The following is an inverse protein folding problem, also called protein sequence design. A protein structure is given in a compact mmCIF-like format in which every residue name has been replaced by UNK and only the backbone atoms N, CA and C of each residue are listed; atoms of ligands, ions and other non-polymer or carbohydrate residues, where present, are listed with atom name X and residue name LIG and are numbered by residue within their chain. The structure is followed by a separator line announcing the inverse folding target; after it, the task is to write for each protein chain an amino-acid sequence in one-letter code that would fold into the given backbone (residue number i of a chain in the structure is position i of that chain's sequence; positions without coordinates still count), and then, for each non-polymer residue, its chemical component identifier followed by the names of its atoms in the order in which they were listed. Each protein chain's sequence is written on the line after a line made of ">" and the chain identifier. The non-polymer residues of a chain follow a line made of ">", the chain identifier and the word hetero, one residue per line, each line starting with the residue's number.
data_IF_281163904002
#
_entry.id   IF_281163904002
#
_cell.length_a   1.000
_cell.length_b   1.000
_cell.length_c   1.000
_cell.angle_alpha   90.00
_cell.angle_beta   90.00
_cell.angle_gamma   90.00
#
_symmetry.space_group_name_H-M   'P 1'
#
loop_
_entity.id
_entity.type
_entity.pdbx_description
1 polymer ?
#
# COMPACT_ATOMS: atom_id res chain seq x y z
N UNK A 1 33.20 -33.53 -17.02
CA UNK A 1 31.91 -33.67 -17.41
C UNK A 1 31.08 -33.42 -16.38
N UNK A 2 29.86 -32.96 -16.60
CA UNK A 2 28.99 -32.37 -16.12
C UNK A 2 27.75 -33.23 -15.06
N UNK A 3 27.58 -32.98 -14.56
CA UNK A 3 26.05 -32.71 -13.82
C UNK A 3 25.24 -31.31 -13.43
N UNK A 4 24.25 -30.71 -13.54
CA UNK A 4 23.68 -29.87 -13.44
C UNK A 4 22.50 -29.61 -12.51
N UNK A 5 21.36 -28.83 -11.97
CA UNK A 5 20.55 -28.20 -11.72
C UNK A 5 20.50 -27.75 -9.39
N UNK A 6 19.65 -27.11 -9.02
CA UNK A 6 19.00 -26.40 -9.63
C UNK A 6 18.75 -24.85 -8.87
N UNK A 7 17.77 -23.76 -9.26
CA UNK A 7 18.21 -22.09 -8.77
C UNK A 7 17.41 -22.43 -7.65
N UNK A 8 17.69 -21.07 -7.27
CA UNK A 8 17.23 -19.78 -6.33
C UNK A 8 17.64 -18.45 -6.77
N UNK A 9 16.68 -17.79 -6.90
CA UNK A 9 17.13 -15.98 -7.01
C UNK A 9 17.27 -15.08 -5.57
N UNK A 10 17.88 -14.68 -5.80
CA UNK A 10 17.98 -12.96 -4.97
C UNK A 10 19.16 -12.28 -5.39
N UNK A 11 18.39 -11.14 -5.93
CA UNK A 11 19.60 -10.19 -6.85
C UNK A 11 20.09 -8.53 -5.59
N UNK A 12 21.07 -8.48 -5.56
CA UNK A 12 21.39 -7.36 -4.99
C UNK A 12 23.02 -6.68 -5.91
N UNK A 13 23.25 -6.12 -6.57
CA UNK A 13 24.12 -5.65 -6.64
C UNK A 13 25.01 -4.72 -5.96
N UNK A 14 26.22 -4.79 -6.54
CA UNK A 14 27.38 -4.02 -5.52
C UNK A 14 27.08 -2.34 -5.79
N UNK A 15 26.88 -1.69 -4.78
CA UNK A 15 27.29 -0.05 -4.80
C UNK A 15 27.85 -0.33 -2.90
N UNK A 16 29.37 -0.22 -3.38
CA UNK A 16 29.98 -0.10 -2.15
C UNK A 16 29.71 1.42 -1.32
N UNK A 17 29.02 1.60 -0.47
CA UNK A 17 28.97 2.32 0.63
C UNK A 17 29.76 2.04 1.74
N UNK A 18 30.21 3.17 2.23
CA UNK A 18 31.29 3.01 3.71
C UNK A 18 30.28 3.32 4.42
N UNK A 19 29.81 2.15 5.54
CA UNK A 19 29.21 2.84 5.98
C UNK A 19 29.68 2.57 7.88
N UNK A 20 29.86 3.76 8.28
CA UNK A 20 31.00 4.05 9.46
C UNK A 20 29.27 4.01 10.13
N UNK A 21 28.99 2.73 10.69
CA UNK A 21 27.93 2.68 12.24
C UNK A 21 28.51 3.28 13.19
N UNK A 22 27.69 4.04 14.09
CA UNK A 22 27.52 4.27 15.60
C UNK A 22 28.07 3.02 16.64
N UNK A 23 28.41 3.14 17.91
CA UNK A 23 27.91 2.31 18.80
C UNK A 23 27.54 3.34 19.86
N UNK A 24 27.23 3.32 21.10
CA UNK A 24 26.71 3.74 22.16
C UNK A 24 27.49 2.95 23.35
N UNK A 25 27.54 3.47 24.36
CA UNK A 25 27.27 3.58 25.47
C UNK A 25 28.09 4.47 26.98
N UNK A 26 27.73 4.88 27.65
CA UNK A 26 26.70 5.74 28.64
C UNK A 26 27.49 6.74 29.02
N UNK A 27 26.35 7.34 30.80
CA UNK A 27 27.02 8.05 31.63
C UNK A 27 27.48 7.95 32.52
N UNK A 28 28.75 9.03 33.39
CA UNK A 28 27.97 8.86 35.12
C UNK A 28 28.38 10.53 35.73
N UNK A 29 27.84 10.81 36.14
CA UNK A 29 28.32 12.08 37.04
C UNK A 29 28.49 11.68 38.62
N UNK A 30 29.50 12.14 39.35
CA UNK A 30 29.88 12.00 40.57
C UNK A 30 29.95 13.03 41.29
N UNK A 31 29.00 13.61 41.58
CA UNK A 31 29.38 15.12 42.81
C UNK A 31 29.31 14.15 44.09
N UNK A 32 30.73 14.34 44.67
CA UNK A 32 31.27 14.06 46.23
C UNK A 32 31.19 15.48 46.61
N UNK A 33 30.48 15.97 47.61
CA UNK A 33 30.61 16.64 49.06
C UNK A 33 31.77 16.08 49.55
N UNK A 34 33.27 17.01 49.72
CA UNK A 34 33.84 16.74 50.80
C UNK A 34 34.04 17.90 51.94
N UNK A 35 33.98 17.72 53.14
CA UNK A 35 33.70 18.96 53.80
C UNK A 35 35.44 19.66 53.89
N UNK A 36 36.05 20.84 54.08
CA UNK A 36 37.02 21.49 54.19
C UNK A 36 37.57 20.72 55.71
N UNK A 37 39.20 20.73 56.30
CA UNK A 37 39.60 22.08 56.29
C UNK A 37 41.32 21.87 55.72
N UNK A 38 42.13 22.50 55.24
CA UNK A 38 43.29 22.94 55.51
C UNK A 38 44.58 22.25 54.42
N UNK A 39 45.70 22.63 54.21
CA UNK A 39 46.02 23.68 53.34
C UNK A 39 46.51 23.91 52.49
N UNK A 40 46.16 24.35 50.78
CA UNK A 40 46.66 25.30 50.21
C UNK A 40 45.53 25.20 48.88
N UNK A 41 45.29 27.12 49.05
CA UNK A 41 44.16 27.75 47.97
C UNK A 41 43.96 27.79 46.78
N UNK A 42 43.35 27.36 46.02
CA UNK A 42 42.90 26.73 44.55
C UNK A 42 41.87 28.46 44.79
N UNK A 43 42.61 29.26 43.82
CA UNK A 43 41.50 29.62 42.90
C UNK A 43 40.60 29.01 42.14
N UNK A 44 39.37 28.73 42.62
CA UNK A 44 38.30 28.55 42.13
C UNK A 44 37.71 29.21 40.90
N UNK A 45 37.75 29.43 40.05
CA UNK A 45 37.47 29.31 38.62
C UNK A 45 36.84 28.35 38.15
N UNK A 46 36.18 28.67 37.01
CA UNK A 46 35.42 27.87 35.88
C UNK A 46 36.16 27.24 35.37
N UNK A 47 36.66 25.90 35.05
CA UNK A 47 37.65 24.77 34.35
C UNK A 47 36.79 24.56 33.42
N UNK A 48 37.62 25.64 31.99
CA UNK A 48 36.61 25.56 30.94
C UNK A 48 36.75 24.48 29.52
N UNK A 49 38.37 24.28 29.59
CA UNK A 49 38.87 23.44 28.35
C UNK A 49 40.01 23.14 28.54
N UNK A 50 40.79 21.71 28.08
CA UNK A 50 41.70 21.61 28.08
C UNK A 50 42.36 21.59 26.28
N UNK A 51 43.55 22.17 26.17
CA UNK A 51 43.71 22.98 24.54
C UNK A 51 44.96 22.26 24.07
N UNK A 52 44.71 21.38 22.69
CA UNK A 52 46.04 21.06 21.84
C UNK A 52 46.23 21.91 20.60
N UNK A 53 47.52 22.14 21.01
CA UNK A 53 48.65 22.79 19.30
C UNK A 53 48.01 23.80 19.03
N UNK A 54 48.00 25.11 19.42
CA UNK A 54 49.09 26.27 19.25
C UNK A 54 49.46 27.12 20.06
N UNK A 55 50.30 27.99 19.98
CA UNK A 55 50.87 29.04 21.25
C UNK A 55 49.40 29.42 22.50
N UNK A 56 49.19 28.15 23.26
CA UNK A 56 48.28 27.95 24.38
C UNK A 56 48.06 29.24 24.81
N UNK A 57 49.22 30.34 25.34
CA UNK A 57 48.96 31.44 26.34
C UNK A 57 48.36 32.80 25.45
N UNK A 58 48.49 32.25 24.33
CA UNK A 58 47.46 33.60 23.20
C UNK A 58 46.41 33.39 23.00
N UNK A 59 46.10 31.99 23.20
CA UNK A 59 44.46 31.36 22.76
C UNK A 59 43.68 32.04 24.45
N UNK A 60 44.68 31.68 25.51
CA UNK A 60 43.94 32.10 26.67
C UNK A 60 43.67 33.59 27.01
N UNK A 61 45.17 34.44 26.33
CA UNK A 61 44.64 35.86 26.18
C UNK A 61 43.24 36.43 25.23
N UNK A 62 43.24 35.63 24.05
CA UNK A 62 42.11 35.92 23.34
C UNK A 62 40.51 35.32 23.72
N UNK A 63 40.24 34.44 24.79
CA UNK A 63 39.61 34.12 25.34
C UNK A 63 39.05 34.80 26.55
N UNK A 64 40.27 35.68 27.43
CA UNK A 64 39.88 36.87 28.58
C UNK A 64 39.48 37.50 28.44
N UNK A 65 40.35 38.28 26.89
CA UNK A 65 39.49 39.79 25.97
C UNK A 65 37.87 39.60 25.72
N UNK A 66 37.66 38.64 25.31
CA UNK A 66 36.01 38.21 24.85
C UNK A 66 35.51 38.66 26.27
N UNK A 67 35.73 38.65 27.34
CA UNK A 67 34.85 38.71 28.68
C UNK A 67 35.70 39.63 29.50
N UNK A 68 34.23 40.77 29.37
CA UNK A 68 34.63 42.20 30.14
C UNK A 68 35.10 42.04 31.20
N UNK A 69 34.74 41.35 32.31
CA UNK A 69 34.63 41.11 33.50
C UNK A 69 36.12 40.73 33.66
N UNK A 70 36.67 39.72 32.67
CA UNK A 70 38.01 39.17 33.27
C UNK A 70 39.10 40.05 33.04
N UNK A 71 40.09 39.84 34.35
CA UNK A 71 41.09 40.39 34.70
C UNK A 71 42.21 39.87 34.72
N UNK A 72 42.40 38.83 34.67
CA UNK A 72 43.87 37.96 34.54
C UNK A 72 43.22 36.85 34.18
N UNK A 73 44.62 35.69 33.55
CA UNK A 73 44.58 34.33 32.95
C UNK A 73 45.45 33.47 33.95
N UNK A 74 45.63 32.34 34.08
CA UNK A 74 46.64 31.59 34.61
C UNK A 74 46.83 30.61 33.27
N UNK A 75 48.16 30.49 32.98
CA UNK A 75 48.29 29.05 31.59
C UNK A 75 49.05 28.23 32.31
N UNK A 76 48.51 26.73 32.90
CA UNK A 76 49.43 25.65 33.34
C UNK A 76 50.09 24.76 32.22
N UNK A 77 51.00 24.78 31.89
CA UNK A 77 52.16 24.37 30.86
C UNK A 77 51.76 23.00 30.74
N UNK A 78 51.59 21.97 31.80
CA UNK A 78 51.84 20.64 31.79
C UNK A 78 50.36 20.07 31.27
N UNK A 79 49.41 20.49 32.22
CA UNK A 79 48.14 20.09 31.89
C UNK A 79 47.29 21.03 30.50
N UNK A 80 48.30 21.63 30.00
CA UNK A 80 47.51 22.57 28.88
C UNK A 80 46.37 23.45 29.16
N UNK A 81 46.06 23.87 30.43
CA UNK A 81 45.19 24.55 31.21
C UNK A 81 44.73 25.65 30.91
N UNK A 82 43.72 26.37 30.92
CA UNK A 82 43.47 27.62 30.76
C UNK A 82 42.60 28.11 31.99
N UNK A 83 42.68 28.85 32.59
CA UNK A 83 42.13 29.36 33.79
C UNK A 83 42.18 30.82 34.23
N UNK A 84 40.42 31.38 33.35
CA UNK A 84 40.31 32.78 33.39
C UNK A 84 39.63 33.56 35.18
N UNK A 85 40.21 34.36 35.17
CA UNK A 85 39.81 35.44 36.29
C UNK A 85 39.16 36.71 36.50
N UNK A 86 37.95 36.33 36.88
CA UNK A 86 36.90 38.09 37.11
C UNK A 86 37.37 38.67 38.46
N UNK A 87 37.36 38.26 39.09
CA UNK A 87 37.52 38.88 40.76
C UNK A 87 38.08 40.40 40.93
N UNK A 88 37.40 41.23 41.60
CA UNK A 88 37.27 42.63 41.88
C UNK A 88 37.66 43.36 43.22
N UNK A 89 39.00 42.48 43.49
CA UNK A 89 39.64 42.60 44.86
C UNK A 89 40.76 42.86 44.96
N UNK A 90 41.06 44.40 44.80
CA UNK A 90 42.31 44.95 45.13
C UNK A 90 43.67 44.16 46.01
N UNK A 91 44.84 44.23 44.32
CA UNK A 91 45.95 44.40 44.85
C UNK A 91 46.78 43.16 46.03
N UNK A 92 48.08 43.02 45.71
CA UNK A 92 48.72 41.72 45.43
C UNK A 92 49.74 41.29 46.79
N UNK A 93 49.04 40.60 47.74
CA UNK A 93 50.27 39.65 48.59
C UNK A 93 49.63 38.51 49.41
N UNK A 94 48.26 37.62 48.95
CA UNK A 94 47.99 36.49 49.59
C UNK A 94 48.69 35.14 48.65
N UNK A 95 50.02 35.51 48.73
CA UNK A 95 50.54 34.39 48.17
C UNK A 95 50.31 33.47 47.19
N UNK A 96 50.06 33.87 45.65
CA UNK A 96 50.10 32.69 44.64
C UNK A 96 51.34 31.60 44.90
N UNK A 97 51.53 30.42 45.41
CA UNK A 97 52.40 30.01 45.59
C UNK A 97 53.37 29.38 44.15
N UNK A 98 54.43 29.86 43.94
CA UNK A 98 54.89 29.53 42.61
C UNK A 98 55.07 28.20 42.28
N UNK A 99 54.42 27.74 41.65
CA UNK A 99 53.83 26.57 40.79
C UNK A 99 54.91 26.99 39.48
N UNK A 100 56.18 26.23 39.39
CA UNK A 100 57.24 26.84 38.21
C UNK A 100 56.57 26.21 36.56
N UNK A 101 55.21 25.61 37.15
CA UNK A 101 54.85 25.13 35.72
C UNK A 101 53.39 25.68 35.33
N UNK A 102 52.88 26.55 36.11
CA UNK A 102 52.53 28.33 35.81
C UNK A 102 52.75 28.98 35.23
N UNK A 103 52.00 29.90 34.73
CA UNK A 103 52.02 31.44 34.09
C UNK A 103 51.38 32.35 34.01
N UNK A 104 51.24 33.58 34.90
CA UNK A 104 50.12 34.15 35.43
C UNK A 104 50.25 35.51 34.56
N UNK A 105 48.94 36.21 34.39
CA UNK A 105 49.46 37.11 33.25
C UNK A 105 47.66 38.06 33.78
N UNK A 106 48.26 39.30 33.73
CA UNK A 106 47.13 40.16 34.29
C UNK A 106 46.59 41.11 32.98
N UNK A 107 45.51 41.17 32.32
CA UNK A 107 44.98 42.20 31.63
C UNK A 107 45.53 43.77 31.37
N UNK A 108 45.72 44.17 32.34
CA UNK A 108 46.48 45.74 32.54
C UNK A 108 48.01 46.03 31.71
N UNK A 109 49.09 44.24 31.59
CA UNK A 109 49.68 44.56 31.13
C UNK A 109 49.89 43.79 29.84
N UNK A 110 49.34 43.61 28.99
CA UNK A 110 49.30 42.53 27.97
C UNK A 110 50.59 43.10 27.20
N UNK A 111 51.92 42.91 26.79
CA UNK A 111 53.01 42.89 26.01
C UNK A 111 52.51 41.06 25.29
N UNK A 112 51.80 41.02 24.80
CA UNK A 112 51.74 40.05 23.64
C UNK A 112 51.71 41.24 22.07
N UNK A 113 52.82 40.50 21.95
CA UNK A 113 53.51 40.91 19.99
C UNK A 113 52.14 40.98 19.15
N UNK A 114 51.77 41.94 18.70
CA UNK A 114 50.69 41.69 18.06
C UNK A 114 50.71 41.19 16.53
N UNK A 115 52.07 40.74 15.99
CA UNK A 115 51.88 39.69 14.59
C UNK A 115 51.84 38.15 15.46
N UNK A 116 51.92 38.03 16.68
CA UNK A 116 51.46 36.80 17.02
C UNK A 116 49.81 36.68 16.59
N UNK A 117 48.77 37.56 15.97
CA UNK A 117 47.48 37.63 16.31
C UNK A 117 46.55 37.28 14.39
N UNK A 118 47.89 37.01 13.48
CA UNK A 118 47.63 37.25 12.06
C UNK A 118 47.15 37.80 11.26
N UNK A 119 46.64 36.94 10.30
CA UNK A 119 46.80 37.82 8.75
C UNK A 119 44.81 38.56 9.03
N UNK A 120 44.00 37.91 9.70
CA UNK A 120 42.70 38.26 9.84
C UNK A 120 42.77 39.77 10.54
N UNK A 121 43.57 40.06 11.64
CA UNK A 121 43.23 40.99 12.51
C UNK A 121 43.91 42.53 11.82
N UNK A 122 44.74 42.64 10.48
CA UNK A 122 45.84 43.64 10.69
C UNK A 122 45.02 44.47 9.52
N UNK A 123 44.14 43.87 8.42
CA UNK A 123 43.05 44.96 8.13
C UNK A 123 41.82 44.32 7.44
N UNK A 124 40.93 43.86 8.57
CA UNK A 124 40.10 42.80 8.27
C UNK A 124 39.40 42.61 6.49
N UNK A 125 39.90 41.67 6.09
CA UNK A 125 40.15 41.81 4.62
C UNK A 125 38.88 41.05 4.23
N UNK A 126 38.04 41.03 4.47
CA UNK A 126 36.30 40.39 4.32
C UNK A 126 35.47 41.88 4.05
N UNK A 127 35.05 41.79 3.30
CA UNK A 127 34.09 43.45 3.15
C UNK A 127 32.54 42.79 3.87
N UNK A 128 31.72 43.80 3.78
CA UNK A 128 30.28 43.46 4.09
C UNK A 128 29.72 42.60 5.21
N UNK A 129 30.67 42.59 6.23
CA UNK A 129 30.76 41.65 7.36
C UNK A 129 30.68 40.17 7.10
N UNK A 130 31.09 39.78 6.13
CA UNK A 130 32.02 38.26 5.94
C UNK A 130 33.03 37.94 7.25
N UNK A 131 33.13 36.90 7.19
CA UNK A 131 34.35 36.67 8.66
C UNK A 131 35.09 35.99 8.09
N UNK A 132 36.68 36.78 8.60
CA UNK A 132 37.54 36.30 8.07
C UNK A 132 38.47 34.79 8.99
N UNK A 133 38.75 33.83 8.30
CA UNK A 133 39.07 32.26 9.23
C UNK A 133 41.04 32.35 8.05
N UNK A 134 41.80 32.51 9.26
CA UNK A 134 43.33 32.40 9.28
C UNK A 134 43.31 30.95 8.68
N UNK A 135 44.40 30.96 7.29
CA UNK A 135 44.55 29.48 6.95
C UNK A 135 46.31 29.33 6.55
N UNK A 136 46.48 28.12 6.51
CA UNK A 136 47.62 28.03 5.62
C UNK A 136 47.70 27.01 4.17
N UNK A 137 49.06 27.86 3.95
CA UNK A 137 48.97 27.18 2.11
C UNK A 137 49.42 25.72 2.12
N UNK A 138 49.63 24.72 1.39
CA UNK A 138 50.10 23.44 1.56
C UNK A 138 52.10 23.74 1.45
N UNK A 139 52.08 24.73 1.63
CA UNK A 139 53.89 24.92 1.60
C UNK A 139 54.16 26.25 3.06
N UNK A 140 53.20 26.39 3.67
CA UNK A 140 53.16 26.64 5.48
C UNK A 140 53.24 28.15 5.27
N UNK A 141 52.48 28.72 4.11
CA UNK A 141 52.75 30.15 4.26
C UNK A 141 51.37 31.02 5.07
N UNK A 142 51.07 31.71 6.13
CA UNK A 142 50.12 31.98 5.93
C UNK A 142 49.29 33.14 5.07
N UNK A 143 47.88 32.21 5.37
CA UNK A 143 46.86 32.71 4.23
C UNK A 143 45.41 32.95 5.56
N UNK A 144 44.57 33.53 4.06
CA UNK A 144 43.06 33.80 4.92
C UNK A 144 41.60 33.12 3.77
N UNK A 145 40.66 32.70 4.01
CA UNK A 145 39.79 32.71 3.35
C UNK A 145 38.84 33.70 4.20
N UNK A 146 37.57 34.46 3.22
CA UNK A 146 36.61 34.94 3.76
C UNK A 146 34.89 34.15 3.42
N UNK A 147 34.06 33.88 4.63
CA UNK A 147 33.32 32.96 4.55
C UNK A 147 31.83 34.49 4.63
N UNK A 148 31.33 34.65 3.76
CA UNK A 148 30.36 35.80 3.49
C UNK A 148 29.17 35.82 4.28
N UNK A 149 28.76 36.96 4.35
CA UNK A 149 27.39 36.44 5.04
C UNK A 149 26.01 36.76 4.00
N UNK A 150 25.41 36.49 4.34
CA UNK A 150 23.76 36.21 3.01
C UNK A 150 23.32 37.24 2.60
N UNK A 151 23.84 37.51 1.18
CA UNK A 151 23.71 38.16 -0.11
C UNK A 151 24.84 39.02 -0.22
N UNK A 152 26.13 37.98 -0.06
CA UNK A 152 27.39 38.76 -0.32
C UNK A 152 28.24 37.38 -1.16
N UNK A 153 29.13 37.55 -1.90
CA UNK A 153 29.66 36.40 -2.49
C UNK A 153 30.91 37.08 -3.04
N UNK A 154 31.74 36.44 -3.67
CA UNK A 154 33.16 36.76 -4.16
C UNK A 154 34.24 36.52 -2.93
N UNK A 155 35.79 36.50 -3.65
CA UNK A 155 37.00 35.95 -2.57
C UNK A 155 36.73 36.79 -1.31
N UNK A 156 36.27 38.11 -1.32
CA UNK A 156 36.68 39.29 0.08
C UNK A 156 35.12 39.73 -0.12
N UNK A 157 33.93 38.92 -0.01
CA UNK A 157 32.73 39.06 0.30
C UNK A 157 32.64 40.69 -0.58
N UNK A 158 32.95 41.14 -0.92
CA UNK A 158 32.63 42.73 -2.04
C UNK A 158 31.78 42.59 -3.24
N UNK A 159 31.40 41.73 -3.34
CA UNK A 159 30.32 41.49 -4.64
C UNK A 159 29.18 40.84 -3.96
N UNK A 160 27.88 41.69 -4.37
CA UNK A 160 27.09 41.11 -3.70
C UNK A 160 26.01 40.05 -4.48
N UNK A 161 26.15 39.28 -3.42
CA UNK A 161 25.20 37.78 -4.40
C UNK A 161 24.19 37.78 -5.36
N UNK A 162 24.39 37.18 -6.33
CA UNK A 162 22.64 37.09 -7.15
C UNK A 162 21.61 36.87 -6.11
N UNK A 163 20.50 37.62 -6.13
CA UNK A 163 19.31 37.65 -5.22
C UNK A 163 19.18 35.56 -5.68
N UNK A 164 19.16 35.06 -5.15
CA UNK A 164 18.47 33.59 -5.56
C UNK A 164 17.52 33.71 -5.79
N UNK A 165 16.55 33.37 -6.77
CA UNK A 165 14.95 33.61 -7.04
C UNK A 165 14.20 32.52 -7.96
N UNK A 166 13.33 32.02 -7.49
CA UNK A 166 12.41 30.98 -8.53
C UNK A 166 12.83 31.49 -9.93
N UNK A 167 12.85 30.54 -10.80
CA UNK A 167 12.19 30.75 -11.85
C UNK A 167 10.73 30.89 -11.48
N UNK A 168 10.06 31.55 -13.17
CA UNK A 168 8.82 30.95 -13.33
C UNK A 168 8.71 29.40 -13.15
N UNK A 169 7.33 29.15 -13.06
CA UNK A 169 6.73 27.71 -12.75
C UNK A 169 6.51 27.72 -13.96
N UNK A 170 7.10 25.89 -14.51
CA UNK A 170 6.97 25.19 -15.73
C UNK A 170 5.26 24.98 -15.74
N UNK A 171 5.37 24.32 -17.09
CA UNK A 171 3.97 23.33 -17.56
C UNK A 171 3.33 22.53 -16.47
N UNK A 172 2.46 22.35 -16.09
CA UNK A 172 1.60 21.59 -15.42
C UNK A 172 1.90 20.26 -16.17
N UNK A 173 2.29 18.84 -15.15
CA UNK A 173 2.15 17.46 -15.81
C UNK A 173 0.55 16.89 -16.87
N UNK A 174 0.67 16.38 -17.57
CA UNK A 174 -0.82 15.61 -17.74
C UNK A 174 -1.37 14.85 -16.24
N UNK A 175 -2.90 15.27 -15.95
CA UNK A 175 -3.52 14.74 -14.91
C UNK A 175 -3.08 13.39 -14.82
N UNK A 176 -2.76 12.84 -13.64
CA UNK A 176 -2.47 11.48 -13.36
C UNK A 176 -3.85 10.48 -13.44
N UNK A 177 -4.76 11.22 -13.49
CA UNK A 177 -6.32 10.02 -14.05
C UNK A 177 -6.80 11.00 -14.90
N UNK A 178 -7.58 10.06 -15.95
CA UNK A 178 -8.45 10.39 -16.90
C UNK A 178 -9.93 10.95 -16.44
N UNK A 179 -10.41 9.78 -15.64
CA UNK A 179 -11.48 10.81 -14.51
C UNK A 179 -11.41 10.80 -13.24
N UNK A 180 -12.68 11.38 -12.58
CA UNK A 180 -12.23 11.57 -10.97
C UNK A 180 -11.34 12.47 -10.41
N UNK A 181 -11.40 12.92 -9.04
CA UNK A 181 -10.30 13.70 -9.41
C UNK A 181 -8.70 12.98 -9.04
N UNK A 182 -7.99 13.40 -9.98
CA UNK A 182 -6.29 13.41 -10.24
C UNK A 182 -5.33 14.57 -9.59
N UNK A 183 -4.56 14.40 -9.79
CA UNK A 183 -3.37 15.50 -9.59
C UNK A 183 -2.53 16.07 -10.72
N UNK A 184 -2.51 16.98 -10.74
CA UNK A 184 -1.11 17.78 -11.96
C UNK A 184 0.19 18.18 -10.85
N UNK A 185 1.53 18.15 -11.05
CA UNK A 185 2.49 18.86 -10.68
C UNK A 185 3.25 19.43 -11.56
N UNK A 186 3.74 20.67 -11.26
CA UNK A 186 4.29 21.42 -11.91
C UNK A 186 6.35 21.92 -11.11
N UNK A 187 7.06 21.98 -11.57
CA UNK A 187 8.48 22.33 -11.31
C UNK A 187 8.81 23.70 -11.93
N UNK A 188 9.78 23.99 -10.63
CA UNK A 188 10.56 25.49 -11.07
C UNK A 188 12.18 25.46 -10.54
N UNK A 189 12.58 26.23 -10.83
CA UNK A 189 14.31 25.78 -10.80
C UNK A 189 14.85 27.38 -10.16
N UNK A 190 15.47 27.22 -9.10
CA UNK A 190 16.39 28.08 -8.37
C UNK A 190 17.31 28.71 -9.29
N UNK A 191 16.88 29.85 -9.77
CA UNK A 191 18.35 30.76 -9.80
C UNK A 191 18.80 31.85 -9.93
N UNK A 192 20.51 32.10 -10.07
CA UNK A 192 20.79 33.43 -9.93
C UNK A 192 20.28 34.32 -10.69
N UNK A 193 19.43 35.35 -10.08
CA UNK A 193 19.10 36.23 -11.12
C UNK A 193 19.99 37.69 -12.09
N UNK A 194 21.41 37.34 -11.60
CA UNK A 194 22.32 37.92 -12.60
C UNK A 194 22.76 37.02 -13.37
N UNK A 195 23.01 35.77 -13.70
CA UNK A 195 23.54 34.78 -14.12
C UNK A 195 22.57 34.27 -15.16
N UNK A 196 21.65 33.57 -14.92
CA UNK A 196 21.18 32.77 -15.02
C UNK A 196 21.02 31.17 -14.70
N UNK A 197 21.95 31.01 -13.86
CA UNK A 197 22.90 29.55 -13.63
C UNK A 197 21.63 29.13 -12.69
N UNK A 198 21.35 28.13 -13.12
CA UNK A 198 20.47 26.91 -12.53
C UNK A 198 21.18 26.93 -10.90
N UNK A 199 20.60 26.41 -9.64
CA UNK A 199 21.11 26.48 -8.55
C UNK A 199 20.33 25.16 -7.52
N UNK A 200 20.92 24.79 -6.95
CA UNK A 200 19.84 23.54 -5.82
C UNK A 200 18.69 24.40 -5.48
N UNK A 201 17.83 23.52 -5.62
CA UNK A 201 16.15 23.78 -4.66
C UNK A 201 16.22 24.16 -3.30
N UNK A 202 17.56 23.88 -2.78
CA UNK A 202 17.91 24.12 -1.17
C UNK A 202 18.48 25.90 -1.03
N UNK A 203 18.48 26.60 -2.59
CA UNK A 203 19.23 27.79 -2.02
C UNK A 203 18.56 28.58 -2.33
N UNK A 204 17.08 28.20 -2.66
CA UNK A 204 16.14 29.48 -2.69
C UNK A 204 14.87 29.21 -1.57
N UNK A 205 14.54 30.27 -1.02
CA UNK A 205 13.41 30.14 -0.11
C UNK A 205 12.12 29.59 -1.02
N UNK A 206 11.47 28.55 -0.03
CA UNK A 206 10.18 27.70 -0.50
C UNK A 206 10.11 26.66 -1.26
N UNK A 207 8.88 26.01 -2.13
CA UNK A 207 8.87 24.56 -2.58
C UNK A 207 9.07 24.64 -4.29
N UNK A 208 10.24 24.21 -4.21
CA UNK A 208 10.33 23.77 -6.21
C UNK A 208 9.24 22.85 -6.56
N UNK A 209 8.59 22.44 -5.90
CA UNK A 209 7.53 21.72 -7.12
C UNK A 209 6.18 22.00 -6.10
N UNK A 210 5.53 22.21 -7.09
CA UNK A 210 3.88 22.27 -6.70
C UNK A 210 2.98 21.78 -7.15
N UNK A 211 1.73 21.06 -6.18
CA UNK A 211 0.92 20.13 -6.89
C UNK A 211 -0.48 20.85 -6.81
N UNK A 212 -1.30 20.38 -8.14
CA UNK A 212 -2.70 20.96 -7.81
C UNK A 212 -3.67 19.34 -7.98
N UNK A 213 -5.29 19.69 -7.79
CA UNK A 213 -6.36 19.03 -8.51
C UNK A 213 -6.11 19.01 -10.10
N UNK A 214 -6.53 17.96 -10.39
CA UNK A 214 -7.04 18.08 -11.95
C UNK A 214 -8.05 17.28 -11.90
N UNK A 215 -8.60 17.18 -13.11
CA UNK A 215 -10.14 16.29 -13.74
C UNK A 215 -11.21 16.27 -12.34
N UNK A 216 -12.31 16.87 -12.12
CA UNK A 216 -13.81 16.30 -11.50
C UNK A 216 -14.88 15.61 -12.44
N UNK A 217 -13.76 15.01 -13.77
CA UNK A 217 -15.12 14.06 -14.74
C UNK A 217 -15.47 12.73 -13.65
N UNK A 218 -16.83 12.74 -13.62
CA UNK A 218 -17.76 11.29 -13.25
C UNK A 218 -16.67 10.35 -13.61
N UNK A 219 -15.65 9.17 -12.78
CA UNK A 219 -15.72 7.74 -13.60
C UNK A 219 -16.40 6.86 -14.21
N UNK A 220 -16.38 6.02 -14.48
CA UNK A 220 -17.67 4.95 -15.21
C UNK A 220 -17.59 4.00 -13.85
N UNK A 221 -18.40 3.48 -13.75
CA UNK A 221 -18.78 2.65 -12.91
C UNK A 221 -20.07 1.86 -13.13
N UNK A 222 -20.18 1.00 -12.39
CA UNK A 222 -21.45 0.06 -13.02
C UNK A 222 -22.76 0.90 -12.28
N UNK A 223 -23.70 1.24 -12.86
CA UNK A 223 -24.96 1.41 -12.51
C UNK A 223 -25.43 0.06 -11.54
N UNK A 224 -26.45 0.36 -10.65
CA UNK A 224 -27.13 -0.93 -9.93
C UNK A 224 -27.71 -1.67 -10.75
N UNK A 225 -27.82 -3.12 -10.39
CA UNK A 225 -28.80 -4.44 -11.35
C UNK A 225 -29.81 -3.26 -11.53
N UNK A 226 -30.62 -3.62 -12.46
CA UNK A 226 -31.89 -3.65 -12.83
C UNK A 226 -32.76 -4.84 -11.59
N UNK A 227 -33.98 -4.65 -11.51
CA UNK A 227 -34.75 -5.64 -10.86
C UNK A 227 -34.46 -7.32 -11.66
N UNK A 228 -35.07 -7.90 -10.95
CA UNK A 228 -34.78 -9.34 -12.27
C UNK A 228 -36.09 -9.33 -12.73
N UNK A 229 -36.04 -9.47 -14.25
CA UNK A 229 -37.21 -10.00 -15.01
C UNK A 229 -38.19 -11.13 -14.46
N UNK A 230 -38.98 -11.42 -15.36
CA UNK A 230 -39.64 -12.57 -15.53
C UNK A 230 -39.05 -14.27 -15.57
N UNK A 231 -39.65 -15.08 -14.95
CA UNK A 231 -38.67 -16.47 -14.95
C UNK A 231 -39.09 -16.89 -16.57
N UNK A 232 -38.36 -17.28 -17.29
CA UNK A 232 -38.22 -17.83 -18.64
C UNK A 232 -39.48 -18.52 -19.14
N UNK A 233 -40.04 -19.44 -17.89
CA UNK A 233 -40.87 -20.34 -18.23
C UNK A 233 -42.19 -19.98 -17.49
N UNK A 234 -42.58 -18.84 -17.39
CA UNK A 234 -43.59 -18.37 -16.28
C UNK A 234 -45.26 -19.13 -17.24
N UNK A 235 -45.05 -19.01 -18.18
CA UNK A 235 -46.13 -19.30 -19.72
C UNK A 235 -46.48 -20.84 -19.41
N UNK A 236 -44.79 -21.52 -19.62
CA UNK A 236 -45.19 -22.82 -20.01
C UNK A 236 -44.98 -24.21 -18.84
N UNK A 237 -44.25 -23.29 -17.31
CA UNK A 237 -44.29 -23.99 -16.18
C UNK A 237 -43.19 -24.57 -16.26
N UNK A 238 -42.04 -24.69 -15.91
CA UNK A 238 -40.82 -25.42 -15.71
C UNK A 238 -39.91 -24.97 -15.01
N UNK A 239 -38.55 -25.24 -14.92
CA UNK A 239 -37.72 -24.97 -14.33
C UNK A 239 -36.68 -24.13 -15.54
N UNK A 240 -37.49 -22.45 -15.47
CA UNK A 240 -37.02 -21.33 -15.58
C UNK A 240 -34.99 -20.51 -15.01
N UNK A 241 -34.81 -19.68 -15.98
CA UNK A 241 -34.19 -18.64 -15.34
C UNK A 241 -34.62 -17.24 -15.52
N UNK A 242 -34.47 -16.41 -14.78
CA UNK A 242 -34.59 -14.91 -14.37
C UNK A 242 -33.38 -13.98 -15.04
N UNK A 243 -33.73 -13.30 -15.77
CA UNK A 243 -32.82 -12.61 -16.26
C UNK A 243 -32.42 -11.16 -15.30
N UNK A 244 -31.83 -10.59 -15.24
CA UNK A 244 -31.16 -8.98 -14.76
C UNK A 244 -30.44 -8.26 -15.48
N UNK A 245 -30.14 -7.03 -15.68
CA UNK A 245 -29.15 -6.26 -17.01
C UNK A 245 -28.56 -4.94 -15.72
N UNK A 246 -27.30 -5.11 -16.19
CA UNK A 246 -26.64 -3.38 -15.67
C UNK A 246 -26.15 -2.72 -17.03
N UNK A 247 -25.94 -1.33 -17.19
CA UNK A 247 -25.22 -0.74 -17.67
C UNK A 247 -24.02 0.18 -16.89
N UNK A 248 -22.22 0.23 -17.91
CA UNK A 248 -21.70 1.09 -17.41
C UNK A 248 -22.20 2.67 -17.62
N UNK A 249 -22.03 3.40 -16.37
CA UNK A 249 -22.57 5.36 -16.55
C UNK A 249 -21.94 6.15 -16.71
N UNK A 250 -21.32 6.93 -16.71
CA UNK A 250 -20.79 8.21 -16.97
C UNK A 250 -19.91 7.99 -18.17
N UNK A 251 -20.52 7.99 -19.47
CA UNK A 251 -19.96 7.44 -20.86
C UNK A 251 -18.57 6.02 -21.16
N UNK A 252 -18.83 5.35 -19.70
CA UNK A 252 -18.05 4.28 -20.25
C UNK A 252 -18.99 2.94 -20.70
N UNK A 253 -17.91 1.98 -20.97
CA UNK A 253 -18.25 0.86 -22.28
C UNK A 253 -17.71 -0.44 -21.33
N UNK A 254 -18.86 -1.23 -20.74
CA UNK A 254 -18.66 -2.29 -20.28
C UNK A 254 -17.85 -3.81 -21.31
N UNK A 255 -16.82 -3.81 -20.17
CA UNK A 255 -15.91 -4.80 -20.18
C UNK A 255 -14.45 -4.11 -20.95
N UNK A 256 -14.58 -2.54 -21.54
CA UNK A 256 -13.34 -1.76 -22.19
C UNK A 256 -13.11 -1.62 -20.51
N UNK A 257 -13.71 -0.60 -19.78
CA UNK A 257 -13.50 0.03 -18.92
C UNK A 257 -13.33 -0.04 -17.89
N UNK A 258 -11.87 0.12 -17.22
CA UNK A 258 -11.61 -0.94 -16.28
C UNK A 258 -12.57 -1.34 -14.68
N UNK A 259 -13.02 -0.11 -14.72
CA UNK A 259 -14.41 0.18 -13.48
C UNK A 259 -15.51 -0.30 -13.65
N UNK A 260 -16.19 -0.80 -14.46
CA UNK A 260 -16.93 -1.85 -16.00
C UNK A 260 -16.44 -3.10 -16.43
N UNK A 261 -15.89 -3.51 -15.50
CA UNK A 261 -15.23 -4.89 -15.60
C UNK A 261 -16.25 -5.69 -15.56
N UNK A 262 -16.73 -6.83 -15.62
CA UNK A 262 -17.95 -7.82 -16.08
C UNK A 262 -19.08 -8.02 -16.65
N UNK A 263 -19.95 -8.63 -16.95
CA UNK A 263 -20.91 -8.50 -17.74
C UNK A 263 -22.00 -8.05 -17.49
N UNK A 264 -22.66 -7.39 -18.64
CA UNK A 264 -23.74 -6.66 -18.81
C UNK A 264 -25.01 -7.70 -17.75
N UNK A 265 -25.09 -8.41 -18.22
CA UNK A 265 -26.29 -9.65 -18.13
C UNK A 265 -26.05 -10.14 -16.73
N UNK A 266 -27.06 -10.91 -16.03
CA UNK A 266 -26.63 -12.06 -15.29
C UNK A 266 -28.22 -12.60 -14.75
N UNK A 267 -28.25 -14.48 -14.76
CA UNK A 267 -28.92 -15.00 -14.98
C UNK A 267 -29.12 -15.75 -13.54
N UNK A 268 -30.20 -16.07 -13.01
CA UNK A 268 -30.59 -17.03 -11.80
C UNK A 268 -31.71 -17.87 -12.16
N UNK A 269 -31.39 -19.00 -11.29
CA UNK A 269 -32.85 -19.82 -11.48
C UNK A 269 -33.69 -19.64 -10.69
N UNK A 270 -34.48 -19.88 -11.68
CA UNK A 270 -36.18 -19.17 -10.71
C UNK A 270 -37.19 -20.59 -10.82
N UNK A 271 -38.48 -20.56 -9.84
CA UNK A 271 -39.54 -21.63 -9.91
C UNK A 271 -40.97 -20.76 -9.83
N UNK A 272 -41.37 -21.18 -10.90
CA UNK A 272 -43.11 -20.82 -10.92
C UNK A 272 -44.13 -21.85 -9.79
N UNK A 273 -44.12 -21.00 -9.05
CA UNK A 273 -45.33 -21.59 -8.05
C UNK A 273 -46.56 -22.38 -9.18
N UNK A 274 -46.97 -23.68 -8.56
CA UNK A 274 -48.14 -24.25 -8.85
C UNK A 274 -47.68 -25.69 -10.45
N UNK A 275 -46.64 -25.40 -10.81
CA UNK A 275 -46.05 -25.92 -12.25
C UNK A 275 -45.83 -27.56 -12.06
N UNK A 276 -46.55 -27.65 -12.67
CA UNK A 276 -46.51 -29.96 -12.97
C UNK A 276 -45.54 -30.27 -14.25
N UNK A 277 -44.17 -30.16 -13.96
CA UNK A 277 -43.40 -30.70 -15.66
C UNK A 277 -43.95 -32.26 -16.54
N UNK A 278 -44.28 -31.73 -17.03
CA UNK A 278 -45.09 -32.65 -18.05
C UNK A 278 -44.17 -33.91 -18.43
N UNK A 279 -44.83 -35.50 -17.96
CA UNK A 279 -44.27 -36.74 -18.41
C UNK A 279 -44.73 -37.53 -19.46
N UNK A 280 -44.32 -38.33 -19.97
CA UNK A 280 -44.92 -39.17 -20.95
C UNK A 280 -44.30 -40.23 -20.75
N UNK A 281 -44.82 -41.67 -21.18
CA UNK A 281 -44.37 -42.99 -21.34
C UNK A 281 -44.61 -43.55 -22.71
N UNK A 282 -43.20 -44.11 -23.08
CA UNK A 282 -42.80 -44.06 -24.90
C UNK A 282 -42.18 -45.42 -24.89
N UNK A 283 -42.77 -46.57 -25.79
CA UNK A 283 -41.79 -47.85 -26.38
C UNK A 283 -42.66 -49.01 -25.66
N UNK A 284 -43.16 -49.23 -24.85
CA UNK A 284 -43.61 -50.25 -23.73
C UNK A 284 -45.09 -50.93 -24.57
N UNK A 285 -45.49 -52.08 -24.34
CA UNK A 285 -46.36 -52.88 -24.82
C UNK A 285 -47.93 -52.51 -24.19
N UNK A 286 -47.79 -51.91 -22.83
CA UNK A 286 -49.31 -51.08 -22.47
C UNK A 286 -49.62 -49.38 -21.94
N UNK A 287 -50.13 -48.67 -22.11
CA UNK A 287 -50.34 -47.59 -21.29
C UNK A 287 -49.59 -46.96 -20.32
N UNK A 288 -49.49 -48.10 -19.91
CA UNK A 288 -48.79 -48.35 -18.37
C UNK A 288 -47.31 -48.46 -18.55
N UNK A 289 -46.47 -48.69 -19.24
CA UNK A 289 -45.17 -49.29 -19.33
C UNK A 289 -44.46 -49.05 -20.74
N UNK A 290 -43.38 -48.75 -20.35
CA UNK A 290 -42.73 -47.60 -21.05
C UNK A 290 -41.25 -47.52 -20.47
N UNK A 291 -40.66 -46.14 -21.48
CA UNK A 291 -39.21 -45.45 -21.01
C UNK A 291 -39.91 -44.04 -20.78
N UNK A 292 -39.69 -44.06 -19.48
CA UNK A 292 -40.18 -41.99 -18.82
C UNK A 292 -39.60 -41.13 -19.76
N UNK A 293 -39.84 -40.54 -20.65
CA UNK A 293 -39.56 -38.98 -21.13
C UNK A 293 -39.83 -37.67 -20.08
N UNK A 294 -39.47 -37.02 -19.85
CA UNK A 294 -39.57 -35.41 -19.68
C UNK A 294 -39.70 -34.79 -19.97
N UNK A 295 -40.53 -33.58 -20.15
CA UNK A 295 -40.49 -32.12 -21.32
C UNK A 295 -39.09 -31.78 -21.03
N UNK A 296 -38.18 -31.19 -21.75
CA UNK A 296 -37.43 -29.97 -21.65
C UNK A 296 -38.16 -28.32 -22.20
N UNK A 297 -38.42 -27.64 -21.73
CA UNK A 297 -38.24 -26.56 -21.97
C UNK A 297 -37.58 -25.75 -22.65
N UNK A 298 -36.01 -25.93 -22.07
CA UNK A 298 -35.15 -25.18 -22.80
C UNK A 298 -34.65 -25.07 -24.04
N UNK A 299 -34.83 -26.71 -24.35
CA UNK A 299 -34.98 -27.37 -25.80
C UNK A 299 -36.15 -27.72 -26.73
N UNK A 300 -37.20 -26.89 -26.28
CA UNK A 300 -38.34 -27.47 -25.92
C UNK A 300 -38.33 -28.77 -26.77
N UNK A 301 -37.98 -29.66 -26.28
CA UNK A 301 -38.19 -31.26 -26.38
C UNK A 301 -38.62 -32.45 -25.76
N UNK A 302 -38.62 -33.54 -26.12
CA UNK A 302 -39.01 -34.62 -24.87
C UNK A 302 -37.50 -35.00 -24.47
N UNK A 303 -37.06 -35.49 -23.14
CA UNK A 303 -35.63 -36.09 -23.23
C UNK A 303 -35.44 -37.12 -22.13
N UNK A 304 -34.68 -38.35 -22.26
CA UNK A 304 -35.19 -39.50 -21.20
C UNK A 304 -34.66 -39.24 -20.23
N UNK A 305 -35.13 -40.13 -19.20
CA UNK A 305 -34.43 -40.04 -17.78
C UNK A 305 -32.79 -41.13 -17.91
N UNK A 306 -32.16 -40.53 -17.38
CA UNK A 306 -30.44 -41.39 -17.13
C UNK A 306 -31.57 -42.81 -16.16
N UNK A 307 -30.69 -43.97 -16.33
CA UNK A 307 -31.45 -44.91 -15.55
C UNK A 307 -30.57 -45.21 -14.23
N UNK A 308 -29.44 -44.20 -14.11
CA UNK A 308 -27.98 -44.40 -13.14
C UNK A 308 -29.25 -43.45 -12.19
N UNK A 309 -29.19 -44.54 -10.70
CA UNK A 309 -29.97 -44.15 -9.81
C UNK A 309 -31.30 -44.00 -10.09
N UNK A 310 -31.84 -44.90 -10.93
CA UNK A 310 -33.02 -44.70 -10.65
C UNK A 310 -34.39 -46.49 -10.29
N UNK A 311 -34.46 -45.47 -8.95
CA UNK A 311 -35.02 -46.65 -8.30
C UNK A 311 -36.81 -46.46 -8.15
N UNK A 312 -36.80 -47.37 -7.51
CA UNK A 312 -38.51 -47.43 -7.64
C UNK A 312 -39.07 -46.37 -6.84
N UNK A 313 -38.92 -45.71 -5.55
CA UNK A 313 -39.14 -44.37 -5.24
C UNK A 313 -39.75 -43.25 -6.34
N UNK A 314 -38.68 -43.62 -7.14
CA UNK A 314 -38.64 -42.34 -8.60
C UNK A 314 -39.58 -42.93 -9.48
N UNK A 315 -39.91 -44.49 -9.41
CA UNK A 315 -41.00 -44.81 -10.72
C UNK A 315 -42.07 -44.27 -9.90
N UNK A 316 -42.12 -44.69 -8.64
CA UNK A 316 -43.50 -44.59 -8.14
C UNK A 316 -44.09 -43.01 -7.95
N UNK A 317 -43.14 -42.02 -8.05
CA UNK A 317 -43.39 -40.75 -8.42
C UNK A 317 -44.11 -40.65 -9.26
N UNK A 318 -43.09 -41.17 -10.33
CA UNK A 318 -43.40 -40.86 -11.94
C UNK A 318 -44.95 -41.33 -12.44
N UNK A 319 -45.45 -42.63 -12.17
CA UNK A 319 -46.07 -43.53 -12.04
C UNK A 319 -47.93 -42.61 -11.40
N UNK A 320 -47.54 -41.94 -10.34
CA UNK A 320 -48.39 -40.85 -9.83
C UNK A 320 -48.70 -39.76 -10.52
N UNK A 321 -47.50 -39.19 -10.76
CA UNK A 321 -47.30 -38.23 -11.95
C UNK A 321 -48.18 -38.57 -13.05
N UNK A 322 -48.40 -39.51 -13.43
CA UNK A 322 -48.69 -39.80 -14.95
C UNK A 322 -50.23 -40.65 -14.58
N UNK A 323 -50.78 -40.43 -13.24
CA UNK A 323 -52.34 -40.67 -13.28
C UNK A 323 -52.07 -42.30 -12.57
N UNK A 324 -51.42 -43.03 -11.98
CA UNK A 324 -51.56 -44.25 -12.01
C UNK A 324 -51.07 -44.25 -10.37
N UNK A 325 -52.75 -44.44 -9.28
CA UNK A 325 -52.88 -44.64 -8.47
C UNK A 325 -52.08 -44.90 -7.44
N UNK A 326 -51.78 -46.44 -8.25
CA UNK A 326 -50.81 -47.43 -7.53
C UNK A 326 -49.19 -47.24 -7.85
N UNK A 327 -49.14 -46.00 -8.17
CA UNK A 327 -47.43 -46.11 -8.32
C UNK A 327 -46.93 -47.48 -9.54
N UNK A 328 -45.72 -47.23 -9.23
CA UNK A 328 -44.79 -48.39 -10.36
C UNK A 328 -44.91 -49.97 -9.37
N UNK A 329 -45.32 -50.81 -10.07
CA UNK A 329 -44.76 -52.36 -10.10
C UNK A 329 -43.51 -52.38 -9.88
N UNK A 330 -43.23 -51.97 -10.82
CA UNK A 330 -41.66 -52.04 -11.39
C UNK A 330 -41.01 -50.62 -11.92
N UNK A 331 -39.36 -50.32 -11.95
CA UNK A 331 -38.47 -49.41 -11.96
C UNK A 331 -37.53 -50.33 -12.64
N UNK A 332 -37.59 -49.96 -14.26
CA UNK A 332 -36.43 -50.63 -15.30
C UNK A 332 -35.20 -49.90 -15.68
N UNK A 333 -34.24 -50.27 -15.87
CA UNK A 333 -32.75 -49.45 -16.47
C UNK A 333 -31.89 -50.15 -17.42
N UNK A 334 -32.41 -50.92 -18.21
CA UNK A 334 -32.36 -52.21 -18.95
C UNK A 334 -32.37 -51.96 -20.32
N UNK A 335 -32.68 -50.52 -20.68
CA UNK A 335 -33.52 -50.19 -22.05
C UNK A 335 -33.98 -50.97 -22.56
N UNK A 336 -35.12 -51.77 -21.62
CA UNK A 336 -36.09 -52.73 -22.07
C UNK A 336 -37.34 -52.28 -22.94
N UNK A 337 -37.99 -51.04 -22.58
CA UNK A 337 -38.37 -50.32 -23.70
C UNK A 337 -37.81 -49.46 -24.89
N UNK A 338 -36.36 -49.74 -25.45
CA UNK A 338 -35.93 -48.95 -26.02
C UNK A 338 -35.29 -47.60 -25.51
N UNK A 339 -34.36 -46.31 -26.60
CA UNK A 339 -34.18 -45.67 -26.23
C UNK A 339 -32.62 -45.14 -26.17
N UNK A 340 -31.86 -46.22 -26.18
CA UNK A 340 -30.76 -46.18 -26.34
C UNK A 340 -30.10 -45.35 -26.64
N UNK A 341 -30.62 -44.24 -28.40
CA UNK A 341 -29.98 -43.32 -28.57
C UNK A 341 -31.22 -41.82 -27.99
N UNK A 342 -31.75 -41.90 -27.42
CA UNK A 342 -32.58 -40.55 -26.72
C UNK A 342 -31.42 -39.68 -26.13
N UNK A 343 -31.69 -38.19 -26.26
CA UNK A 343 -31.10 -37.59 -25.45
C UNK A 343 -31.60 -36.95 -24.23
N UNK A 344 -30.55 -37.65 -22.90
CA UNK A 344 -31.32 -37.18 -21.51
C UNK A 344 -31.43 -35.58 -20.69
N UNK A 345 -32.66 -35.55 -20.65
CA UNK A 345 -32.91 -34.39 -19.47
C UNK A 345 -32.07 -34.32 -18.46
N UNK A 346 -32.27 -35.43 -17.43
CA UNK A 346 -31.94 -35.84 -16.38
C UNK A 346 -31.44 -36.74 -15.91
N UNK A 347 -30.62 -36.75 -14.77
CA UNK A 347 -29.58 -37.68 -14.61
C UNK A 347 -29.65 -37.59 -12.79
N UNK A 348 -29.30 -38.73 -12.34
CA UNK A 348 -29.18 -38.67 -11.12
C UNK A 348 -30.05 -37.80 -10.14
N UNK A 349 -31.42 -39.07 -10.59
CA UNK A 349 -33.02 -38.65 -9.86
C UNK A 349 -32.84 -39.37 -8.44
N UNK A 350 -32.79 -38.77 -7.40
CA UNK A 350 -33.12 -39.63 -5.66
C UNK A 350 -34.27 -39.32 -5.60
N UNK A 351 -35.59 -39.73 -5.41
CA UNK A 351 -36.39 -39.47 -5.36
C UNK A 351 -37.01 -40.08 -3.49
N UNK A 352 -37.63 -39.68 -2.50
CA UNK A 352 -38.09 -39.97 -1.48
C UNK A 352 -39.43 -40.93 -1.22
N UNK A 353 -39.92 -40.83 -2.97
CA UNK A 353 -41.06 -41.70 -3.08
C UNK A 353 -42.15 -40.59 -2.76
N UNK A 354 -41.91 -39.81 -1.86
CA UNK A 354 -43.33 -38.66 -1.05
C UNK A 354 -43.73 -37.62 -2.11
N UNK A 355 -42.67 -37.19 -3.36
CA UNK A 355 -42.80 -36.02 -3.60
C UNK A 355 -44.24 -36.20 -4.98
N UNK A 356 -45.14 -34.98 -5.48
CA UNK A 356 -46.12 -34.95 -6.31
C UNK A 356 -45.60 -35.18 -7.51
N UNK A 357 -44.07 -34.21 -8.23
CA UNK A 357 -43.63 -34.51 -9.16
C UNK A 357 -42.52 -34.89 -9.59
N UNK A 358 -41.70 -35.72 -10.77
CA UNK A 358 -40.53 -36.23 -10.62
C UNK A 358 -39.45 -34.99 -10.31
N UNK A 359 -40.16 -33.79 -11.70
CA UNK A 359 -38.86 -32.20 -11.11
C UNK A 359 -39.00 -32.22 -9.67
N UNK A 360 -39.81 -32.43 -8.69
CA UNK A 360 -39.55 -31.98 -6.97
C UNK A 360 -38.66 -32.69 -6.30
N UNK A 361 -37.85 -34.37 -6.78
CA UNK A 361 -36.86 -35.04 -6.03
C UNK A 361 -35.27 -34.18 -6.43
N UNK A 362 -34.75 -34.68 -5.21
CA UNK A 362 -33.45 -34.21 -5.36
C UNK A 362 -32.39 -34.77 -6.65
N UNK A 363 -32.08 -33.85 -7.56
CA UNK A 363 -31.41 -34.19 -8.70
C UNK A 363 -30.26 -33.51 -8.98
N UNK A 364 -29.19 -34.45 -9.48
CA UNK A 364 -27.78 -33.64 -9.24
C UNK A 364 -27.52 -32.40 -10.72
N UNK A 365 -28.14 -32.86 -11.49
CA UNK A 365 -28.14 -31.66 -12.85
C UNK A 365 -29.01 -32.28 -13.98
N UNK A 366 -29.88 -30.58 -14.75
CA UNK A 366 -30.14 -31.54 -15.85
C UNK A 366 -29.26 -31.37 -17.33
N UNK A 367 -28.94 -32.22 -18.08
CA UNK A 367 -28.69 -32.31 -19.08
C UNK A 367 -28.03 -34.16 -19.36
N UNK A 368 -27.24 -34.14 -20.13
CA UNK A 368 -26.90 -35.39 -21.12
C UNK A 368 -25.84 -36.58 -20.53
N UNK A 369 -25.39 -35.74 -19.39
CA UNK A 369 -23.99 -36.44 -18.27
C UNK A 369 -25.39 -37.77 -17.89
N UNK A 370 -25.00 -38.89 -18.46
CA UNK A 370 -25.56 -40.49 -18.14
C UNK A 370 -24.43 -41.61 -18.39
N UNK A 371 -23.20 -41.25 -18.40
CA UNK A 371 -22.45 -42.27 -18.34
C UNK A 371 -22.43 -43.35 -19.16
N UNK A 372 -23.10 -43.79 -20.28
CA UNK A 372 -23.45 -44.44 -20.71
C UNK A 372 -24.69 -45.54 -20.16
N UNK A 373 -24.73 -45.15 -19.24
CA UNK A 373 -26.20 -46.15 -18.78
C UNK A 373 -27.73 -45.78 -19.47
N UNK A 374 -28.38 -47.08 -19.73
CA UNK A 374 -29.77 -46.94 -20.40
C UNK A 374 -30.89 -46.27 -19.92
N UNK A 375 -31.52 -45.88 -20.62
CA UNK A 375 -32.87 -44.89 -19.94
C UNK A 375 -33.72 -45.67 -18.87
N UNK A 376 -34.13 -45.35 -18.03
CA UNK A 376 -35.10 -44.91 -17.04
C UNK A 376 -36.27 -45.73 -18.10
N UNK A 377 -37.18 -46.45 -17.35
CA UNK A 377 -38.82 -46.75 -17.44
C UNK A 377 -39.27 -46.93 -16.18
N UNK A 378 -40.48 -47.54 -16.57
CA UNK A 378 -41.82 -48.26 -15.37
C UNK A 378 -42.35 -49.27 -15.94
N UNK A 379 -43.37 -49.62 -15.13
CA UNK A 379 -44.44 -50.34 -15.41
C UNK A 379 -45.63 -50.03 -14.33
N UNK A 380 -46.17 -49.12 -14.97
CA UNK A 380 -47.44 -48.62 -13.67
C UNK A 380 -48.16 -49.36 -13.48
N UNK A 381 -48.89 -49.22 -12.25
CA UNK A 381 -50.35 -50.20 -11.81
C UNK A 381 -51.46 -49.72 -11.54
N UNK A 382 -52.63 -49.27 -11.42
CA UNK A 382 -53.86 -48.68 -10.64
C UNK A 382 -54.14 -47.92 -11.67
N UNK A 383 -54.04 -47.81 -13.08
CA UNK A 383 -54.58 -46.84 -13.98
C UNK A 383 -56.12 -46.67 -13.46
N UNK A 384 -56.36 -45.32 -13.17
CA UNK A 384 -57.72 -44.75 -12.77
C UNK A 384 -58.82 -45.22 -14.03
N UNK A 385 -59.57 -46.09 -14.29
CA UNK A 385 -60.19 -45.97 -15.13
C UNK A 385 -61.72 -44.70 -14.49
N UNK A 386 -61.47 -43.62 -15.36
CA UNK A 386 -62.68 -42.72 -15.38
C UNK A 386 -63.67 -43.40 -15.99
N UNK A 387 -64.46 -44.06 -15.64
CA UNK A 387 -66.09 -44.93 -15.86
C UNK A 387 -66.86 -43.92 -14.73
N UNK A 388 -66.96 -42.36 -14.81
CA UNK A 388 -68.04 -42.35 -14.17
C UNK A 388 -69.23 -42.62 -15.41
N UNK A 389 -69.82 -43.46 -15.48
CA UNK A 389 -71.35 -43.65 -16.03
C UNK A 389 -71.71 -42.11 -15.48
N UNK A 390 -71.99 -41.61 -16.79
CA UNK A 390 -73.31 -40.72 -16.16
C UNK A 390 -74.82 -41.16 -16.08
N UNK A 391 -75.02 -41.27 -14.81
CA UNK A 391 -76.47 -41.69 -14.26
C UNK A 391 -77.69 -40.03 -14.81
N UNK A 392 -78.02 -40.19 -15.67
CA UNK A 392 -79.29 -39.55 -16.63
C UNK A 392 -80.36 -39.43 -15.18
N UNK A 393 -80.64 -38.27 -15.02
CA UNK A 393 -81.46 -37.69 -14.15
C UNK A 393 -82.92 -38.04 -14.60
N UNK A 394 -84.14 -38.69 -14.03
CA UNK A 394 -85.21 -38.99 -14.59
C UNK A 394 -85.63 -37.56 -14.02
N UNK A 395 -86.56 -36.95 -14.61
CA UNK A 395 -88.06 -36.67 -14.83
C UNK A 395 -89.06 -36.40 -15.66
#
# INVERSE_FOLDING_TARGET
>A
MPRHLSWRWVTVSLVASLVLRAAGTEYVWQTNDIDYPSDEMRLQGDVMWDVTNTRLVAQCAAECLKHDDCRSFNFIRERRLCELSNSTHADPGAKLQSDPLSSYFTRDTFDVQQDALGVCVNQRPCANGGQCYHALTLEGVNTYYCVCVAGWEGRQCTEKAGSLTWADWGEWSTCSKSCGRGWQDRRRECVNSKTGDVKTALDCFGSSQEQRYCNDVPCPYWFPWSEWGECSTYTTCGRGYKLRTRKCGNGGTAGVDRLCKGPTNETAPCKVPGCEVPLKIDGGPTEGEGRVLIYDDLRETWGAICGAQWEKSAADVACRQLGYASGAAEATTDARYGGENDSYAISSLECSGRERHLAACLSKQWGDDCNGSAPAGVRCVGKSRNTCNKATPSV
#
